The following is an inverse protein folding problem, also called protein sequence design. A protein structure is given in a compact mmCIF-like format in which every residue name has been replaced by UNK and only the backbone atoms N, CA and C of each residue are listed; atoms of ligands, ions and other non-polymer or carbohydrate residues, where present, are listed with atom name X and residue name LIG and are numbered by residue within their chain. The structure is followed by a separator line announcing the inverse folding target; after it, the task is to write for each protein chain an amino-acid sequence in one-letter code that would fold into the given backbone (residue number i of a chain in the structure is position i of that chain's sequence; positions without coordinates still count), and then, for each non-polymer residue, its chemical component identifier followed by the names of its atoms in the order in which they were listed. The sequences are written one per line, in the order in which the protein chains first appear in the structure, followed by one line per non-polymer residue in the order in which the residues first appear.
data_IF_110616822935
#
_entry.id   IF_110616822935
#
_cell.length_a   1.000
_cell.length_b   1.000
_cell.length_c   1.000
_cell.angle_alpha   90.00
_cell.angle_beta   90.00
_cell.angle_gamma   90.00
#
_symmetry.space_group_name_H-M   'P 1'
#
loop_
_entity.id
_entity.type
_entity.pdbx_description
1 polymer ?
#
# COMPACT_ATOMS: atom_id res chain seq x y z
N UNK A 1 -17.75 8.11 23.18
CA UNK A 1 -16.85 8.51 22.76
C UNK A 1 -15.51 7.87 23.26
N UNK A 2 -15.08 6.61 23.03
CA UNK A 2 -14.11 5.59 23.42
C UNK A 2 -13.51 5.23 21.72
N UNK A 3 -13.90 5.47 20.77
CA UNK A 3 -13.62 4.52 19.32
C UNK A 3 -12.85 6.04 18.86
N UNK A 4 -13.40 7.75 19.77
CA UNK A 4 -12.24 8.70 18.87
C UNK A 4 -10.97 8.37 19.51
N UNK A 5 -11.00 8.20 20.74
CA UNK A 5 -9.90 7.98 21.88
C UNK A 5 -8.93 7.00 20.89
N UNK A 6 -9.24 5.66 20.98
CA UNK A 6 -8.44 4.63 20.63
C UNK A 6 -8.25 4.91 18.87
N UNK A 7 -8.90 5.61 18.07
CA UNK A 7 -8.39 6.06 16.65
C UNK A 7 -7.16 7.09 16.81
N UNK A 8 -7.67 8.08 18.09
CA UNK A 8 -6.56 9.32 18.37
C UNK A 8 -5.15 8.09 18.42
N UNK A 9 -5.21 7.48 19.71
CA UNK A 9 -3.89 6.71 20.08
C UNK A 9 -3.58 5.83 18.95
N UNK A 10 -4.08 5.11 17.89
CA UNK A 10 -3.66 4.94 16.28
C UNK A 10 -3.20 5.77 15.93
N UNK A 11 -3.20 6.93 15.80
CA UNK A 11 -2.64 7.73 14.51
C UNK A 11 -1.46 8.06 15.33
N UNK A 12 -1.39 8.51 16.57
CA UNK A 12 -0.11 8.36 17.07
C UNK A 12 0.65 7.35 17.18
N UNK A 13 0.25 6.01 17.32
CA UNK A 13 1.03 5.01 17.08
C UNK A 13 1.56 4.96 15.57
N UNK A 14 1.04 5.33 14.94
CA UNK A 14 1.20 5.11 13.24
C UNK A 14 2.36 6.50 13.17
N UNK A 15 2.53 7.64 13.62
CA UNK A 15 3.56 8.58 13.92
C UNK A 15 4.38 8.38 14.48
N UNK A 16 4.87 7.61 15.23
CA UNK A 16 6.18 6.63 16.21
C UNK A 16 6.62 6.00 14.94
N UNK A 17 5.81 5.20 14.29
CA UNK A 17 6.64 3.87 13.55
C UNK A 17 7.38 4.88 11.82
N UNK A 18 6.61 5.79 11.72
CA UNK A 18 6.99 6.94 10.79
C UNK A 18 8.45 7.70 11.09
N UNK A 19 7.97 8.12 12.31
CA UNK A 19 9.53 8.89 12.87
C UNK A 19 10.74 7.50 12.85
N UNK A 20 10.81 6.69 13.35
CA UNK A 20 11.86 6.17 13.21
C UNK A 20 12.09 5.27 11.81
N UNK A 21 11.49 5.73 10.80
CA UNK A 21 12.03 5.21 9.68
C UNK A 21 13.35 6.51 8.57
N UNK A 22 13.51 7.04 9.56
CA UNK A 22 14.06 8.23 8.56
C UNK A 22 15.78 7.87 8.31
N UNK A 23 15.86 6.56 7.54
CA UNK A 23 17.19 6.92 6.94
C UNK A 23 17.09 6.50 5.37
N UNK A 24 17.42 7.58 4.38
CA UNK A 24 17.06 7.15 3.08
C UNK A 24 18.01 6.82 2.62
N UNK A 25 17.87 5.58 1.76
CA UNK A 25 18.74 5.07 0.22
C UNK A 25 17.56 5.82 -0.98
N UNK A 26 18.81 5.77 -1.90
CA UNK A 26 18.21 6.92 -2.84
C UNK A 26 18.04 5.67 -3.94
N UNK A 27 16.81 6.08 -4.80
CA UNK A 27 16.33 5.14 -6.13
C UNK A 27 17.66 5.34 -7.26
N UNK A 28 17.81 4.24 -7.41
CA UNK A 28 18.58 4.51 -9.14
C UNK A 28 17.71 5.22 -10.26
N UNK A 29 18.19 5.67 -11.10
CA UNK A 29 17.25 6.68 -12.06
C UNK A 29 16.43 5.77 -13.25
N UNK A 30 15.44 4.96 -12.63
CA UNK A 30 14.65 4.46 -14.08
C UNK A 30 14.30 5.18 -14.77
N UNK A 31 14.07 4.51 -16.00
CA UNK A 31 13.83 5.44 -17.40
C UNK A 31 12.53 4.96 -17.38
N UNK A 32 11.34 6.08 -17.46
CA UNK A 32 9.96 5.69 -17.63
C UNK A 32 9.16 4.99 -16.69
N UNK A 33 9.47 5.19 -15.36
CA UNK A 33 9.22 4.47 -13.85
C UNK A 33 8.71 2.73 -13.69
N UNK A 34 9.22 1.94 -15.03
CA UNK A 34 9.01 0.70 -14.72
C UNK A 34 10.10 -0.11 -15.85
N UNK A 35 10.92 0.52 -16.54
CA UNK A 35 12.51 0.39 -16.95
C UNK A 35 14.23 0.78 -16.69
N UNK A 36 14.74 0.10 -16.00
CA UNK A 36 16.25 0.47 -15.54
C UNK A 36 16.79 0.71 -17.30
N UNK A 37 17.44 2.11 -16.80
CA UNK A 37 18.38 3.05 -17.99
C UNK A 37 19.21 1.78 -18.55
N UNK A 38 20.31 1.04 -18.25
CA UNK A 38 20.68 0.01 -18.56
C UNK A 38 20.10 -1.15 -19.56
N UNK A 39 18.95 -1.48 -19.18
CA UNK A 39 18.05 -2.36 -19.81
C UNK A 39 17.23 -1.49 -21.05
N UNK A 40 16.69 -0.29 -20.90
CA UNK A 40 16.20 0.56 -22.06
C UNK A 40 17.20 0.82 -23.49
N UNK A 41 18.93 0.63 -22.87
CA UNK A 41 19.62 0.29 -24.19
C UNK A 41 19.72 -0.33 -24.94
N UNK A 42 19.65 -1.74 -24.30
CA UNK A 42 19.38 -3.06 -24.24
C UNK A 42 18.17 -3.43 -25.55
N UNK A 43 17.07 -2.62 -24.91
CA UNK A 43 15.74 -2.53 -25.55
C UNK A 43 15.62 -1.90 -26.73
N UNK A 44 16.52 -0.93 -27.24
CA UNK A 44 16.54 -0.41 -28.17
C UNK A 44 17.58 -0.79 -29.78
N UNK A 45 18.25 -2.17 -28.88
CA UNK A 45 18.94 -3.21 -29.44
C UNK A 45 18.63 -3.88 -30.02
N UNK A 46 17.26 -4.35 -29.53
CA UNK A 46 16.41 -5.40 -30.34
C UNK A 46 16.93 -7.41 -29.39
N UNK A 47 17.95 -6.36 -28.40
CA UNK A 47 18.55 -7.49 -27.17
C UNK A 47 17.45 -8.05 -26.36
N UNK A 48 16.49 -7.05 -25.77
CA UNK A 48 15.96 -7.15 -24.59
C UNK A 48 15.88 -8.53 -24.13
N UNK A 49 15.00 -9.89 -25.05
CA UNK A 49 14.93 -10.82 -24.75
C UNK A 49 15.90 -12.10 -24.95
N UNK A 50 17.58 -11.85 -24.71
CA UNK A 50 18.21 -12.60 -24.29
C UNK A 50 19.00 -11.93 -22.80
N UNK A 51 18.65 -11.16 -22.34
CA UNK A 51 18.76 -10.91 -20.67
C UNK A 51 17.81 -10.96 -19.77
N UNK A 52 18.18 -11.93 -19.49
CA UNK A 52 16.96 -12.90 -18.12
C UNK A 52 16.61 -11.58 -17.67
N UNK A 53 18.04 -11.03 -16.91
CA UNK A 53 17.58 -10.20 -15.60
C UNK A 53 17.13 -8.99 -15.90
N UNK A 54 17.70 -8.51 -16.90
CA UNK A 54 16.30 -7.18 -17.59
C UNK A 54 14.99 -7.71 -17.47
N UNK A 55 14.49 -8.81 -18.10
CA UNK A 55 13.09 -9.17 -18.56
C UNK A 55 12.71 -9.75 -17.14
N UNK A 56 13.15 -10.19 -16.10
CA UNK A 56 12.58 -10.77 -14.53
C UNK A 56 12.50 -9.51 -14.33
N UNK A 57 13.58 -8.04 -14.38
CA UNK A 57 13.33 -7.30 -12.81
C UNK A 57 12.32 -6.25 -13.98
N UNK A 58 11.74 -6.07 -15.11
CA UNK A 58 10.59 -5.38 -15.55
C UNK A 58 9.34 -5.96 -15.51
N UNK A 59 9.07 -7.39 -15.46
CA UNK A 59 8.06 -8.24 -14.94
C UNK A 59 7.62 -7.80 -14.25
N UNK A 60 8.60 -7.85 -12.97
CA UNK A 60 8.58 -7.32 -11.01
C UNK A 60 7.94 -6.21 -11.33
N UNK A 61 8.56 -5.10 -11.83
CA UNK A 61 7.76 -3.85 -11.88
C UNK A 61 6.36 -3.34 -12.18
N UNK A 62 6.28 -4.14 -13.59
CA UNK A 62 4.86 -4.14 -14.12
C UNK A 62 3.75 -4.97 -13.26
N UNK A 63 4.48 -5.91 -12.63
CA UNK A 63 3.32 -6.70 -11.39
C UNK A 63 3.26 -5.95 -10.52
N UNK A 64 3.85 -5.50 -9.62
CA UNK A 64 4.11 -4.15 -9.11
C UNK A 64 3.19 -3.25 -8.63
N UNK A 65 2.96 -2.64 -10.03
CA UNK A 65 2.13 -1.69 -10.44
C UNK A 65 0.41 -2.37 -10.79
N UNK A 66 0.47 -3.38 -11.08
CA UNK A 66 -0.99 -3.74 -11.64
C UNK A 66 -1.48 -4.39 -10.17
N UNK A 67 -0.46 -4.65 -9.41
CA UNK A 67 -1.06 -4.96 -7.67
C UNK A 67 -1.49 -4.09 -7.44
N UNK A 68 -0.52 -2.69 -6.95
CA UNK A 68 -1.27 -1.42 -6.54
C UNK A 68 -2.50 -0.89 -7.38
N UNK A 69 -2.49 -1.44 -8.49
CA UNK A 69 -3.66 -0.77 -9.16
C UNK A 69 -5.09 -1.43 -8.72
N UNK A 70 -4.79 -3.11 -8.43
CA UNK A 70 -5.83 -3.88 -8.33
C UNK A 70 -6.03 -3.66 -6.43
N UNK A 71 -4.97 -3.58 -5.77
CA UNK A 71 -5.92 -3.31 -4.57
C UNK A 71 -6.64 -1.92 -4.40
N UNK A 72 -6.98 -1.10 -4.87
CA UNK A 72 -7.89 -0.24 -4.91
C UNK A 72 -9.36 -0.63 -5.04
N UNK A 73 -9.15 -1.79 -5.79
CA UNK A 73 -10.50 -2.12 -6.41
C UNK A 73 -11.10 -3.32 -5.28
N UNK A 74 -9.83 -4.06 -4.71
CA UNK A 74 -10.42 -5.72 -3.98
C UNK A 74 -11.29 -4.63 -2.55
N UNK A 75 -11.04 -4.07 -2.22
CA UNK A 75 -12.09 -3.29 -0.76
C UNK A 75 -12.89 -2.69 -1.28
N UNK A 76 -13.57 -2.13 -2.58
CA UNK A 76 -14.72 -1.31 -2.81
C UNK A 76 -15.96 -1.88 -2.83
N UNK A 77 -16.12 -3.58 -3.24
CA UNK A 77 -17.33 -4.35 -3.07
C UNK A 77 -17.65 -4.52 -1.13
N UNK A 78 -17.09 -4.19 -0.51
CA UNK A 78 -16.84 -4.34 1.06
C UNK A 78 -17.71 -3.17 1.17
N UNK A 79 -17.00 -2.24 0.85
CA UNK A 79 -17.53 -0.69 1.61
C UNK A 79 -18.77 -0.63 0.93
N UNK A 80 -19.29 -0.96 -0.38
CA UNK A 80 -20.70 -0.69 -1.10
C UNK A 80 -21.21 -1.91 -0.44
N UNK A 81 -20.97 -2.97 0.21
CA UNK A 81 -21.53 -4.04 0.71
C UNK A 81 -22.29 -3.08 2.52
N UNK A 82 -21.17 -2.63 2.92
CA UNK A 82 -21.62 -1.95 4.26
C UNK A 82 -22.73 -0.60 4.08
N UNK A 83 -22.44 0.64 2.81
CA UNK A 83 -23.40 1.33 2.80
C UNK A 83 -25.03 0.88 2.16
N UNK A 84 -24.75 -0.39 1.85
CA UNK A 84 -26.37 -1.16 1.25
C UNK A 84 -26.89 -1.82 2.55
N UNK A 85 -26.09 -2.39 3.26
CA UNK A 85 -26.98 -2.95 4.61
C UNK A 85 -27.55 -2.33 5.27
N UNK A 86 -26.43 -0.83 5.49
CA UNK A 86 -26.85 0.55 6.49
C UNK A 86 -26.35 -0.28 7.87
N UNK A 87 -25.61 -1.20 8.09
CA UNK A 87 -25.52 -1.84 9.15
C UNK A 87 -23.72 -2.66 8.97
N UNK A 88 -23.25 -2.49 10.55
CA UNK A 88 -21.77 -2.75 10.31
C UNK A 88 -21.98 -4.38 11.15
N UNK A 89 -22.99 -4.89 11.96
CA UNK A 89 -23.28 -6.22 12.59
C UNK A 89 -22.47 -7.24 11.84
N UNK A 90 -21.60 -7.39 12.80
CA UNK A 90 -20.65 -8.50 12.44
C UNK A 90 -19.55 -8.40 12.07
N UNK A 91 -19.16 -6.96 11.92
CA UNK A 91 -17.27 -6.72 11.34
C UNK A 91 -16.98 -6.17 12.69
N UNK A 92 -16.39 -6.48 12.93
CA UNK A 92 -15.26 -5.94 14.16
C UNK A 92 -14.23 -4.65 13.63
N UNK A 93 -14.43 -3.68 14.48
CA UNK A 93 -13.43 -2.50 13.98
C UNK A 93 -12.12 -3.30 14.00
N UNK A 94 -11.60 -3.50 15.28
CA UNK A 94 -10.66 -3.80 16.18
C UNK A 94 -9.79 -5.20 14.96
N UNK A 95 -10.56 -5.93 13.84
CA UNK A 95 -9.84 -6.57 12.99
C UNK A 95 -9.43 -5.50 11.99
N UNK A 96 -9.74 -4.55 11.58
CA UNK A 96 -9.22 -3.36 10.47
C UNK A 96 -8.51 -2.34 11.38
N UNK A 97 -8.48 -2.41 12.43
CA UNK A 97 -6.69 -1.60 13.37
C UNK A 97 -5.86 -2.39 13.40
N UNK A 98 -6.04 -4.23 12.89
CA UNK A 98 -4.76 -4.72 13.43
C UNK A 98 -4.21 -4.93 11.96
N UNK A 99 -4.82 -4.94 11.17
CA UNK A 99 -4.77 -5.05 9.59
C UNK A 99 -4.09 -3.78 9.51
N UNK A 100 -4.55 -2.49 9.76
CA UNK A 100 -4.11 -1.23 9.29
C UNK A 100 -2.53 -1.08 10.24
N UNK A 101 -2.43 -1.34 11.37
CA UNK A 101 -0.68 -1.55 12.11
C UNK A 101 -0.06 -2.13 11.59
N UNK A 102 -0.47 -3.65 11.03
CA UNK A 102 0.26 -4.27 9.90
C UNK A 102 0.95 -3.83 8.94
N UNK A 103 0.33 -3.19 8.13
CA UNK A 103 0.52 -2.43 6.86
C UNK A 103 1.24 -1.00 6.91
N UNK A 104 1.13 -0.37 8.19
CA UNK A 104 1.99 0.71 8.73
C UNK A 104 2.93 0.14 8.74
N UNK A 105 3.48 -1.15 9.49
CA UNK A 105 4.67 -1.42 9.62
C UNK A 105 5.57 -1.40 8.91
N UNK A 106 5.36 -1.94 7.70
CA UNK A 106 5.21 -2.71 6.13
C UNK A 106 5.58 -1.47 5.59
N UNK A 107 5.27 -0.51 5.38
CA UNK A 107 4.73 0.98 4.94
C UNK A 107 6.70 1.51 5.55
N UNK A 108 6.32 1.95 6.89
CA UNK A 108 6.97 2.49 7.40
C UNK A 108 9.04 1.66 7.21
N UNK A 109 8.75 0.14 7.10
CA UNK A 109 9.61 -0.50 6.88
C UNK A 109 10.55 -0.45 5.07
N UNK A 110 9.59 -0.61 4.31
CA UNK A 110 9.45 -0.03 3.36
C UNK A 110 10.33 1.41 2.96
N UNK A 111 9.67 2.25 3.61
CA UNK A 111 10.30 3.38 3.56
C UNK A 111 12.06 3.30 4.15
N UNK A 112 11.85 3.00 5.16
CA UNK A 112 13.52 2.88 5.92
C UNK A 112 14.43 1.98 4.79
N UNK A 113 14.03 0.83 3.97
CA UNK A 113 14.94 0.38 3.00
C UNK A 113 15.01 1.35 1.72
N UNK A 114 14.18 2.32 1.70
CA UNK A 114 13.98 3.38 0.09
C UNK A 114 13.55 2.49 -0.73
N UNK A 115 12.68 1.45 -0.83
CA UNK A 115 11.83 0.55 -1.88
C UNK A 115 11.34 1.65 -2.72
N UNK A 116 10.74 1.24 -4.23
CA UNK A 116 9.67 2.12 -4.99
C UNK A 116 8.99 1.69 -4.59
N UNK A 117 8.10 2.90 -5.16
CA UNK A 117 6.22 3.19 -4.63
C UNK A 117 5.80 1.66 -5.04
N UNK A 118 6.23 1.39 -6.61
CA UNK A 118 5.48 -0.11 -6.99
C UNK A 118 5.51 -1.58 -6.03
N UNK A 119 6.41 -1.48 -4.68
CA UNK A 119 6.62 -2.32 -3.69
C UNK A 119 5.75 -2.23 -2.26
N UNK A 120 5.68 -0.82 -2.27
CA UNK A 120 4.55 -0.64 -0.64
C UNK A 120 3.45 0.56 -1.56
N UNK A 121 3.28 0.86 -2.50
CA UNK A 121 2.29 1.64 -2.97
C UNK A 121 0.55 0.64 -2.49
N UNK A 122 0.62 -0.52 -2.64
CA UNK A 122 -0.70 -1.21 -2.17
C UNK A 122 -0.94 -1.22 -0.87
N UNK A 123 -0.02 -1.25 0.11
CA UNK A 123 0.19 -0.70 1.54
C UNK A 123 -0.55 0.11 1.71
N UNK A 124 0.00 1.49 0.81
CA UNK A 124 -0.25 2.88 1.01
C UNK A 124 -2.08 3.01 1.10
N UNK A 125 -2.34 2.58 -0.39
CA UNK A 125 -3.99 2.50 -0.80
C UNK A 125 -4.54 1.87 0.18
N UNK A 126 -4.30 0.60 0.60
CA UNK A 126 -5.07 -0.28 1.58
C UNK A 126 -5.03 0.40 2.92
N UNK A 127 -4.69 1.32 3.50
CA UNK A 127 -4.12 1.78 4.86
C UNK A 127 -5.30 3.25 4.68
N UNK A 128 -5.26 3.87 3.55
CA UNK A 128 -5.93 4.59 2.85
C UNK A 128 -7.86 4.10 3.20
N UNK A 129 -8.42 3.04 2.76
CA UNK A 129 -9.39 2.48 2.60
C UNK A 129 -9.53 1.50 3.62
N UNK A 130 -8.75 1.04 4.52
CA UNK A 130 -9.07 0.85 6.39
C UNK A 130 -9.57 1.68 6.95
N UNK A 131 -8.86 3.33 6.67
CA UNK A 131 -8.99 4.54 7.10
C UNK A 131 -10.76 4.37 7.00
N UNK A 132 -11.16 4.98 6.00
CA UNK A 132 -12.73 4.91 5.78
C UNK A 132 -14.05 3.81 6.32
N UNK A 133 -13.37 2.22 5.72
CA UNK A 133 -13.86 1.45 6.28
C UNK A 133 -14.20 1.95 7.84
N UNK A 134 -13.26 2.03 8.69
CA UNK A 134 -13.46 2.15 9.87
C UNK A 134 -14.09 3.59 10.06
N UNK A 135 -14.29 4.31 9.79
CA UNK A 135 -15.38 5.65 9.82
C UNK A 135 -16.50 4.96 9.77
N UNK A 136 -16.86 4.43 8.71
CA UNK A 136 -18.13 3.77 8.29
C UNK A 136 -19.01 2.88 9.23
N UNK A 137 -18.10 2.38 9.86
CA UNK A 137 -18.07 1.47 10.92
C UNK A 137 -18.76 2.47 12.30
N UNK A 138 -18.11 3.57 12.80
CA UNK A 138 -18.00 4.30 13.95
C UNK A 138 -19.50 5.04 13.32
N UNK A 139 -20.08 5.28 11.96
CA UNK A 139 -21.24 6.24 12.10
C UNK A 139 -22.37 4.94 11.84
N UNK A 140 -22.59 3.87 11.90
CA UNK A 140 -23.14 2.93 11.62
C UNK A 140 -23.85 2.18 13.05
N UNK A 141 -22.67 1.74 13.51
CA UNK A 141 -22.90 1.34 15.05
C UNK A 141 -23.04 1.80 15.54
N UNK A 142 -23.41 3.15 15.69
CA UNK A 142 -24.43 3.62 16.37
C UNK A 142 -25.98 3.82 16.27
#
# INVERSE_FOLDING_TARGET
NKGVAVGLLFILCQLVTLAFAKDKKEEEPTKLGVIRADCFEKFTKFDFFSDTTCLVFTIRKLVGYAIVGGSAILKLPQIINILKAGSCKGIPATSYYFETLVFVNTLANALHQGLAFSDYGENAIIIVQNIVVISLIYNYDQ
#
